data_IF_480377808154
#
_entry.id   IF_480377808154
#
_cell.length_a   1.000
_cell.length_b   1.000
_cell.length_c   1.000
_cell.angle_alpha   90.00
_cell.angle_beta   90.00
_cell.angle_gamma   90.00
#
_symmetry.space_group_name_H-M   'P 1'
#
loop_
_entity.id
_entity.type
_entity.pdbx_description
1 polymer ?
#
# COMPACT_ATOMS: atom_id res chain seq x y z
N UNK A 1 7.03 -7.76 -11.61
CA UNK A 1 6.36 -6.85 -12.78
C UNK A 1 5.51 -7.58 -13.28
N UNK A 2 4.16 -8.37 -13.10
CA UNK A 2 3.83 -9.03 -13.77
C UNK A 2 3.52 -8.75 -15.27
N UNK A 3 4.05 -9.19 -16.20
CA UNK A 3 3.94 -9.15 -17.67
C UNK A 3 2.03 -9.30 -18.10
N UNK A 4 1.28 -8.08 -18.24
CA UNK A 4 0.05 -8.36 -18.13
C UNK A 4 -0.59 -8.68 -19.52
N UNK A 5 0.44 -9.54 -20.49
CA UNK A 5 -0.36 -10.25 -21.52
C UNK A 5 0.67 -11.47 -21.52
N UNK A 6 0.69 -12.13 -20.13
CA UNK A 6 1.38 -13.68 -19.93
C UNK A 6 0.34 -14.09 -19.15
N UNK A 7 -1.20 -13.54 -18.77
CA UNK A 7 -1.66 -14.25 -17.38
C UNK A 7 -2.59 -15.30 -18.50
N UNK A 8 -3.07 -16.40 -17.98
CA UNK A 8 -3.95 -17.19 -18.41
C UNK A 8 -5.42 -17.11 -17.41
N UNK A 9 -5.38 -16.82 -16.48
CA UNK A 9 -6.39 -16.12 -16.16
C UNK A 9 -6.21 -15.22 -14.43
N UNK A 10 -7.56 -14.60 -14.91
CA UNK A 10 -7.83 -13.38 -13.84
C UNK A 10 -8.87 -13.58 -12.63
N UNK A 11 -8.57 -13.68 -11.45
CA UNK A 11 -9.44 -13.87 -10.67
C UNK A 11 -9.67 -12.71 -9.64
N UNK A 12 -10.80 -11.90 -9.23
CA UNK A 12 -11.17 -10.98 -8.56
C UNK A 12 -11.63 -11.49 -7.29
N UNK A 13 -11.33 -11.20 -6.18
CA UNK A 13 -11.58 -11.89 -5.19
C UNK A 13 -11.26 -10.50 -3.55
N UNK A 14 -12.40 -10.43 -2.19
CA UNK A 14 -11.89 -9.55 -1.56
C UNK A 14 -11.16 -9.77 -0.27
N UNK A 15 -10.32 -9.18 0.00
CA UNK A 15 -9.15 -9.73 0.79
C UNK A 15 -9.55 -9.30 2.15
N UNK A 16 -8.94 -10.17 2.83
CA UNK A 16 -9.08 -9.43 4.28
C UNK A 16 -8.22 -9.30 4.78
N UNK A 17 -8.47 -8.47 5.88
CA UNK A 17 -7.54 -7.24 6.42
C UNK A 17 -5.89 -7.66 6.83
N UNK A 18 -6.12 -9.11 7.01
CA UNK A 18 -4.49 -9.88 7.63
C UNK A 18 -3.73 -10.26 6.27
N UNK A 19 -4.42 -10.19 5.34
CA UNK A 19 -3.77 -10.19 3.56
C UNK A 19 -3.55 -9.03 3.28
N UNK A 20 -4.33 -7.88 3.57
CA UNK A 20 -3.84 -6.52 3.54
C UNK A 20 -2.57 -5.92 3.98
N UNK A 21 -2.80 -6.41 5.34
CA UNK A 21 -1.52 -6.30 5.92
C UNK A 21 -0.25 -6.82 5.81
N UNK A 22 -0.24 -7.86 5.00
CA UNK A 22 1.04 -8.50 4.74
C UNK A 22 1.62 -8.23 3.64
N UNK A 23 0.49 -7.03 2.76
CA UNK A 23 1.08 -7.27 1.64
C UNK A 23 1.53 -5.33 1.67
N UNK A 24 1.49 -4.43 3.17
CA UNK A 24 1.59 -3.58 3.34
C UNK A 24 2.94 -3.14 3.71
N UNK A 25 3.98 -2.69 3.79
CA UNK A 25 5.21 -2.07 3.84
C UNK A 25 4.24 -1.22 5.07
N UNK A 26 3.92 -0.43 5.75
CA UNK A 26 3.88 -0.01 6.88
C UNK A 26 2.11 0.52 6.65
N UNK A 27 1.94 1.18 7.89
CA UNK A 27 0.51 2.39 8.00
C UNK A 27 0.79 3.56 7.53
N UNK A 28 -0.21 4.19 6.92
CA UNK A 28 -0.61 5.53 6.73
C UNK A 28 -0.98 6.41 8.15
N UNK A 29 -0.82 7.34 8.76
CA UNK A 29 -1.23 7.65 10.20
C UNK A 29 -1.18 9.46 9.98
N UNK A 30 -1.01 9.87 9.00
CA UNK A 30 -1.45 10.87 8.79
C UNK A 30 -2.12 11.53 7.54
N UNK A 31 -3.00 12.15 6.80
CA UNK A 31 -3.79 12.49 5.69
C UNK A 31 -2.60 13.17 4.43
N UNK A 32 -1.68 14.10 5.35
CA UNK A 32 -0.81 14.47 4.97
C UNK A 32 0.16 13.90 3.41
N UNK A 33 0.03 14.99 2.59
CA UNK A 33 0.84 14.27 1.57
C UNK A 33 2.22 14.90 1.09
N UNK A 34 2.55 16.29 1.07
CA UNK A 34 3.69 16.73 0.68
C UNK A 34 3.54 18.39 1.75
N UNK A 35 4.99 18.79 1.84
CA UNK A 35 5.43 19.76 2.80
C UNK A 35 5.18 20.58 1.98
N UNK A 36 4.13 21.99 1.77
CA UNK A 36 4.25 22.58 1.14
C UNK A 36 5.85 23.72 1.06
N UNK A 37 6.50 23.73 2.10
CA UNK A 37 7.29 24.32 2.04
C UNK A 37 8.81 23.94 1.54
N UNK A 38 8.72 22.95 1.52
CA UNK A 38 10.36 21.55 1.78
C UNK A 38 9.94 21.14 0.12
N UNK A 39 8.56 21.22 0.21
CA UNK A 39 8.20 20.00 -1.37
C UNK A 39 8.95 18.25 -1.20
N UNK A 40 8.78 18.09 0.01
CA UNK A 40 9.16 16.88 0.08
C UNK A 40 7.97 16.22 1.08
N UNK A 41 8.07 14.86 0.61
CA UNK A 41 7.13 13.78 1.41
C UNK A 41 6.92 14.16 2.96
N UNK A 42 5.86 14.27 3.31
CA UNK A 42 5.60 14.23 4.52
C UNK A 42 5.85 12.45 5.63
N UNK A 43 6.63 12.19 6.70
CA UNK A 43 6.40 11.49 7.30
C UNK A 43 4.72 10.93 8.03
N UNK A 44 5.22 9.82 7.68
CA UNK A 44 3.86 9.17 7.79
C UNK A 44 2.49 9.19 7.08
N UNK A 45 2.88 9.87 6.33
CA UNK A 45 2.06 10.49 5.15
C UNK A 45 1.19 9.76 4.06
N UNK A 46 0.47 9.85 3.25
CA UNK A 46 -0.44 9.24 2.08
C UNK A 46 1.58 9.32 0.73
N UNK A 47 2.51 9.79 0.81
CA UNK A 47 3.62 9.68 0.22
C UNK A 47 4.84 9.77 0.69
N UNK A 48 5.20 8.95 1.78
CA UNK A 48 5.72 8.83 2.86
C UNK A 48 6.81 7.73 1.89
N UNK A 49 7.99 8.16 1.69
CA UNK A 49 9.49 7.74 1.51
C UNK A 49 9.80 6.42 2.01
N UNK A 50 9.62 6.21 3.45
CA UNK A 50 9.70 5.22 4.30
C UNK A 50 8.76 3.87 3.96
N UNK A 51 8.00 4.21 3.83
CA UNK A 51 6.53 3.53 3.25
C UNK A 51 6.44 2.94 2.21
N UNK A 52 6.56 3.95 1.00
CA UNK A 52 6.45 3.33 -0.47
C UNK A 52 7.69 3.53 -1.42
N UNK A 53 9.24 4.03 -0.68
CA UNK A 53 10.29 3.82 -1.55
C UNK A 53 10.50 5.79 -1.28
N UNK A 54 11.91 5.93 -2.26
CA UNK A 54 12.57 6.68 -2.51
C UNK A 54 11.99 7.40 -3.71
N UNK A 55 12.10 8.88 -3.52
CA UNK A 55 11.68 9.62 -4.46
C UNK A 55 12.32 10.26 -5.67
N UNK A 56 13.98 9.51 -5.36
CA UNK A 56 14.82 9.57 -6.39
C UNK A 56 15.68 8.51 -6.44
N UNK A 57 15.81 7.88 -7.57
CA UNK A 57 16.42 6.92 -8.07
C UNK A 57 17.71 6.50 -7.04
N UNK A 58 18.21 5.40 -5.95
CA UNK A 58 19.15 5.18 -5.36
C UNK A 58 19.65 6.17 -4.88
N UNK A 59 18.73 7.03 -4.09
CA UNK A 59 18.67 8.32 -3.27
C UNK A 59 18.55 7.82 -1.85
N UNK A 60 18.86 7.92 -0.56
CA UNK A 60 17.86 8.23 0.58
C UNK A 60 17.40 9.77 0.84
N UNK A 61 15.93 9.62 1.23
CA UNK A 61 15.91 11.10 1.45
C UNK A 61 15.95 12.06 2.60
N UNK A 62 17.57 11.45 3.60
CA UNK A 62 18.59 12.57 3.82
C UNK A 62 19.45 12.94 2.84
N UNK A 63 20.14 11.93 2.12
CA UNK A 63 20.67 12.12 1.29
C UNK A 63 22.45 11.69 1.66
N UNK A 64 22.12 11.26 2.72
CA UNK A 64 23.48 10.31 3.19
C UNK A 64 23.85 9.36 2.47
N UNK A 65 22.92 8.70 1.58
CA UNK A 65 23.39 7.18 -0.11
C UNK A 65 22.64 7.95 -0.79
N UNK A 66 23.42 7.93 -1.83
CA UNK A 66 23.11 8.64 -3.65
C UNK A 66 23.66 8.06 -4.58
N UNK A 67 24.19 6.82 -4.51
CA UNK A 67 24.89 5.79 -5.55
C UNK A 67 23.89 4.45 -5.52
N UNK A 68 24.28 3.91 -6.86
CA UNK A 68 23.36 2.70 -7.53
C UNK A 68 24.50 1.19 -6.47
N UNK A 69 25.54 2.29 -5.95
CA UNK A 69 26.43 0.85 -5.16
C UNK A 69 25.99 0.65 -3.58
N UNK A 70 25.09 1.48 -3.07
CA UNK A 70 24.18 1.39 -1.73
C UNK A 70 22.83 0.03 -1.99
N UNK A 71 22.69 0.43 -3.27
CA UNK A 71 20.89 -0.63 -3.14
C UNK A 71 21.05 -1.72 -2.22
N UNK A 72 19.54 -1.47 -2.00
CA UNK A 72 19.15 -2.28 -1.15
C UNK A 72 19.50 -2.18 0.60
N UNK A 73 20.32 -1.31 0.85
CA UNK A 73 20.33 -0.79 2.52
C UNK A 73 19.01 0.33 2.24
N UNK A 74 18.61 -0.01 3.86
CA UNK A 74 18.05 1.00 4.58
C UNK A 74 18.95 2.33 5.64
N UNK A 75 18.74 3.29 5.13
CA UNK A 75 19.40 4.40 5.69
C UNK A 75 18.64 4.71 7.27
N UNK A 76 20.29 4.42 7.91
CA UNK A 76 19.83 4.27 9.32
C UNK A 76 19.61 5.64 9.79
N UNK A 77 19.75 7.05 9.42
CA UNK A 77 19.24 8.21 9.76
C UNK A 77 17.67 8.31 9.27
N UNK A 78 17.02 7.76 8.13
CA UNK A 78 15.95 8.37 7.54
C UNK A 78 14.73 7.32 7.62
N UNK A 79 15.72 5.80 7.83
CA UNK A 79 14.58 4.93 7.61
C UNK A 79 14.38 4.54 5.72
N UNK A 80 14.89 5.17 4.88
CA UNK A 80 14.59 5.10 3.54
C UNK A 80 15.05 3.64 2.99
N UNK A 81 14.71 3.08 2.30
CA UNK A 81 15.70 1.90 1.48
C UNK A 81 15.98 2.86 0.24
N UNK A 82 17.25 2.47 -0.09
CA UNK A 82 17.83 2.92 -1.19
C UNK A 82 17.62 2.08 -2.66
N UNK A 83 16.62 2.55 -3.32
CA UNK A 83 15.98 1.61 -3.93
C UNK A 83 15.62 2.25 -5.24
N UNK A 84 15.07 1.92 -6.66
CA UNK A 84 14.55 2.88 -7.71
C UNK A 84 13.10 3.27 -7.10
N UNK A 85 12.83 4.48 -8.08
CA UNK A 85 11.53 5.04 -7.67
C UNK A 85 10.40 4.59 -8.43
N UNK A 86 10.56 3.32 -9.11
CA UNK A 86 9.71 2.63 -9.58
C UNK A 86 8.68 1.80 -8.74
N UNK A 87 8.99 1.27 -7.68
CA UNK A 87 8.96 0.73 -6.37
C UNK A 87 7.80 1.37 -5.97
N UNK A 88 7.85 2.80 -5.70
CA UNK A 88 6.57 3.60 -5.53
C UNK A 88 5.32 3.23 -6.07
N UNK A 89 5.18 2.52 -7.13
CA UNK A 89 4.14 2.08 -7.98
C UNK A 89 3.86 0.77 -7.80
N UNK A 90 4.79 0.03 -6.73
CA UNK A 90 4.52 -0.86 -6.66
C UNK A 90 3.90 -1.84 -4.92
N UNK A 91 4.39 -0.91 -4.35
CA UNK A 91 4.53 -1.19 -3.09
C UNK A 91 3.25 -0.67 -2.39
N UNK A 92 2.61 -1.69 -1.83
CA UNK A 92 1.24 -0.79 -0.63
C UNK A 92 1.54 -0.53 0.55
N UNK A 93 0.84 0.71 1.27
CA UNK A 93 0.46 1.13 2.72
C UNK A 93 -0.92 0.63 3.24
N UNK A 94 -1.26 0.36 4.20
CA UNK A 94 -2.54 0.06 4.41
C UNK A 94 -3.10 1.54 6.16
N UNK A 95 -4.24 2.16 6.00
CA UNK A 95 -4.81 2.81 6.60
C UNK A 95 -5.64 2.16 8.13
N UNK A 96 -5.23 1.94 9.22
CA UNK A 96 -6.12 1.60 9.85
C UNK A 96 -7.39 1.83 10.26
N UNK A 97 -8.41 1.93 9.50
CA UNK A 97 -9.86 2.46 10.24
C UNK A 97 -10.29 2.40 12.10
N UNK A 98 -11.06 3.30 12.35
CA UNK A 98 -11.44 3.46 13.87
C UNK A 98 -12.79 2.60 13.91
N UNK A 99 -13.19 2.88 12.81
CA UNK A 99 -14.47 2.03 12.88
C UNK A 99 -14.82 0.99 11.65
N UNK A 100 -15.51 -0.30 12.13
CA UNK A 100 -15.71 -1.57 10.44
C UNK A 100 -16.53 -0.85 9.44
N UNK A 101 -15.84 -0.87 8.32
CA UNK A 101 -16.50 -0.88 6.82
C UNK A 101 -17.04 -1.23 6.36
N UNK A 102 -18.28 -1.74 5.92
CA UNK A 102 -18.54 -2.65 4.56
C UNK A 102 -18.16 -2.66 3.45
N UNK A 103 -17.72 -3.87 3.01
CA UNK A 103 -17.61 -3.35 1.51
C UNK A 103 -18.68 -3.25 0.72
N UNK A 104 -19.40 -2.85 -0.25
CA UNK A 104 -20.44 -2.65 -1.06
C UNK A 104 -20.50 -3.47 -1.75
N UNK A 105 -20.09 -4.45 -1.99
CA UNK A 105 -20.62 -5.87 -2.83
C UNK A 105 -21.61 -6.80 -1.97
N UNK A 106 -20.92 -6.31 -0.33
CA UNK A 106 -22.07 -7.28 0.23
C UNK A 106 -23.78 -6.34 0.50
N UNK A 107 -23.96 -5.00 0.17
CA UNK A 107 -25.02 -4.37 0.22
C UNK A 107 -25.92 -4.65 -1.48
N UNK A 108 -25.20 -5.02 -2.45
CA UNK A 108 -25.56 -4.72 -3.89
C UNK A 108 -25.66 -6.17 -4.09
N UNK A 109 -24.66 -7.30 -3.62
CA UNK A 109 -24.96 -8.55 -4.28
C UNK A 109 -25.92 -9.43 -3.59
N UNK A 110 -26.30 -9.10 -2.58
CA UNK A 110 -27.70 -9.99 -1.43
C UNK A 110 -28.34 -9.59 -1.48
N UNK A 111 -29.81 -9.60 -1.71
CA UNK A 111 -30.60 -9.53 -1.52
C UNK A 111 -31.12 -9.97 -0.18
N UNK A 112 -31.29 -9.11 0.96
CA UNK A 112 -31.33 -9.58 2.72
C UNK A 112 -31.81 -8.90 3.85
N UNK A 113 -32.61 -9.58 4.25
CA UNK A 113 -32.71 -9.52 5.53
C UNK A 113 -31.89 -10.06 6.69
N UNK A 114 -30.70 -10.25 6.34
CA UNK A 114 -29.37 -10.74 7.04
C UNK A 114 -27.94 -9.79 7.30
N UNK A 115 -28.42 -8.38 6.27
CA UNK A 115 -27.23 -7.27 6.20
C UNK A 115 -26.89 -6.90 7.64
N UNK A 116 -28.36 -6.60 8.35
CA UNK A 116 -28.13 -6.12 9.55
C UNK A 116 -27.51 -6.87 10.81
N UNK A 117 -27.67 -8.23 10.18
CA UNK A 117 -26.85 -8.99 11.56
C UNK A 117 -25.12 -9.23 11.32
N UNK A 118 -24.84 -9.27 9.64
CA UNK A 118 -23.26 -9.38 8.93
C UNK A 118 -22.71 -8.15 9.77
N UNK A 119 -23.34 -6.82 9.53
CA UNK A 119 -22.59 -5.39 10.02
C UNK A 119 -22.00 -5.42 11.00
N UNK A 120 -22.37 -6.28 12.07
CA UNK A 120 -21.28 -6.38 13.03
C UNK A 120 -20.75 -6.45 13.78
N UNK A 121 -19.50 -7.75 12.39
CA UNK A 121 -18.50 -8.50 12.28
C UNK A 121 -17.47 -7.70 11.58
N UNK A 122 -16.78 -6.68 11.74
CA UNK A 122 -15.49 -6.11 11.45
C UNK A 122 -15.14 -6.59 9.92
N UNK A 123 -15.47 -6.47 8.98
CA UNK A 123 -14.99 -6.65 7.46
C UNK A 123 -14.59 -5.88 7.17
N UNK A 124 -13.17 -5.44 6.80
CA UNK A 124 -12.46 -4.57 6.12
C UNK A 124 -11.96 -5.37 4.60
N UNK A 125 -12.69 -4.74 3.81
CA UNK A 125 -12.62 -5.77 2.69
C UNK A 125 -12.16 -4.99 1.63
N UNK A 126 -10.21 -5.08 1.20
CA UNK A 126 -10.19 -4.80 -0.14
C UNK A 126 -10.37 -5.53 -1.25
N UNK A 127 -11.12 -4.77 -2.53
CA UNK A 127 -11.18 -5.68 -3.89
C UNK A 127 -9.64 -5.92 -4.20
N UNK A 128 -9.02 -7.09 -4.28
CA UNK A 128 -8.22 -7.66 -4.82
C UNK A 128 -7.80 -8.42 -5.80
N UNK A 129 -7.10 -8.22 -7.55
CA UNK A 129 -7.17 -8.49 -8.60
C UNK A 129 -6.13 -9.37 -8.30
N UNK A 130 -6.28 -10.81 -8.48
CA UNK A 130 -4.91 -11.97 -8.64
C UNK A 130 -4.85 -12.11 -9.92
N UNK A 131 -4.06 -12.01 -10.23
CA UNK A 131 -3.40 -12.93 -11.80
C UNK A 131 -2.53 -13.91 -11.37
N UNK A 132 -3.19 -15.12 -12.38
CA UNK A 132 -1.71 -16.77 -11.93
C UNK A 132 -1.38 -16.65 -13.44
N UNK A 133 -0.01 -16.82 -12.96
CA UNK A 133 0.38 -17.51 -14.38
C UNK A 133 1.30 -19.36 -14.33
N UNK A 134 0.23 -19.82 -13.94
CA UNK A 134 0.89 -21.33 -14.32
C UNK A 134 0.56 -21.86 -15.51
#
# INVERSE_FOLDING_TARGET
>A
MVDVNRFKSMQITLASPSKVRSWSYGEVKKPETINYRTLKPEREGLFDEVIFGPTKDWECACGKYKRIRYRGIVCDRCGVEVTRTKVRRERMGHIELKAPVSHIWYFKGIPSLSLIHICVDKVLCVMTIQMTND
#
